data_IF_723984303694
#
_entry.id   IF_723984303694
#
_cell.length_a   1.000
_cell.length_b   1.000
_cell.length_c   1.000
_cell.angle_alpha   90.00
_cell.angle_beta   90.00
_cell.angle_gamma   90.00
#
_symmetry.space_group_name_H-M   'P 1'
#
loop_
_entity.id
_entity.type
_entity.pdbx_description
1 polymer ?
#
# COMPACT_ATOMS: atom_id res chain seq x y z
N UNK A 1 7.68 28.97 33.31
CA UNK A 1 6.50 28.23 33.41
C UNK A 1 6.35 28.14 31.56
N UNK A 2 7.27 28.55 30.91
CA UNK A 2 6.79 28.00 29.24
C UNK A 2 8.01 27.25 29.37
N UNK A 3 8.24 26.80 29.27
CA UNK A 3 9.78 25.15 29.19
C UNK A 3 9.36 24.34 29.27
N UNK A 4 8.03 23.50 29.77
CA UNK A 4 7.89 22.32 29.89
C UNK A 4 6.61 21.53 28.33
N UNK A 5 6.52 22.63 27.61
CA UNK A 5 5.86 22.04 26.59
C UNK A 5 6.75 21.07 25.14
N UNK A 6 7.97 21.35 25.21
CA UNK A 6 8.70 20.64 24.58
C UNK A 6 9.39 19.16 24.38
N UNK A 7 8.60 18.22 26.03
CA UNK A 7 9.18 17.54 27.04
C UNK A 7 7.89 16.23 26.39
N UNK A 8 8.66 15.27 25.33
CA UNK A 8 7.64 14.04 24.79
C UNK A 8 6.73 14.14 23.38
N UNK A 9 6.65 14.96 22.26
CA UNK A 9 6.07 14.22 21.35
C UNK A 9 6.62 12.76 21.04
N UNK A 10 5.74 12.30 21.11
CA UNK A 10 6.07 10.55 20.56
C UNK A 10 6.19 10.71 19.47
N UNK A 11 6.95 9.86 18.69
CA UNK A 11 7.41 9.71 17.41
C UNK A 11 6.40 8.59 16.85
N UNK A 12 5.36 8.88 16.24
CA UNK A 12 4.88 8.07 15.46
C UNK A 12 5.82 7.21 14.17
N UNK A 13 5.73 5.77 14.20
CA UNK A 13 6.20 5.19 13.64
C UNK A 13 5.32 4.68 12.58
N UNK A 14 5.91 4.17 11.03
CA UNK A 14 4.87 3.39 9.93
C UNK A 14 4.60 2.04 10.90
N UNK A 15 5.19 1.59 11.68
CA UNK A 15 4.49 0.41 12.86
C UNK A 15 3.51 0.44 13.57
N UNK A 16 3.53 1.80 14.26
CA UNK A 16 1.89 2.46 15.07
C UNK A 16 0.75 2.57 14.35
N UNK A 17 0.87 3.11 13.31
CA UNK A 17 0.29 3.26 12.39
C UNK A 17 -0.80 1.70 11.92
N UNK A 18 0.30 1.48 11.18
CA UNK A 18 -0.03 -0.51 10.82
C UNK A 18 -0.70 -0.85 12.13
N UNK A 19 -0.69 -0.82 12.89
CA UNK A 19 -0.93 -1.66 14.48
C UNK A 19 -2.18 -1.37 14.65
N UNK A 20 -2.93 0.10 14.55
CA UNK A 20 -4.22 0.91 14.33
C UNK A 20 -5.09 0.42 13.46
N UNK A 21 -4.47 0.59 11.89
CA UNK A 21 -5.43 0.15 11.00
C UNK A 21 -5.61 -1.74 11.01
N UNK A 22 -4.38 -2.88 11.22
CA UNK A 22 -4.48 -3.41 11.36
C UNK A 22 -6.03 -4.34 12.33
N UNK A 23 -6.15 -3.19 13.87
CA UNK A 23 -6.77 -3.68 15.02
C UNK A 23 -8.22 -3.35 14.75
N UNK A 24 -8.52 -2.32 13.90
CA UNK A 24 -9.77 -1.88 13.36
C UNK A 24 -10.10 -2.59 11.96
N UNK A 25 -9.73 -3.32 11.19
CA UNK A 25 -9.75 -4.22 10.15
C UNK A 25 -9.79 -5.56 9.75
N UNK A 26 -8.80 -5.93 11.06
CA UNK A 26 -8.33 -7.39 11.10
C UNK A 26 -7.34 -7.93 10.45
N UNK A 27 -7.11 -7.41 9.11
CA UNK A 27 -6.04 -7.51 8.11
C UNK A 27 -4.84 -7.22 9.12
N UNK A 28 -3.85 -8.04 9.13
CA UNK A 28 -2.70 -7.91 9.35
C UNK A 28 -1.56 -6.92 8.20
N UNK A 29 -1.00 -6.63 9.02
CA UNK A 29 0.31 -5.73 8.69
C UNK A 29 1.03 -6.46 7.08
N UNK A 30 1.51 -7.64 7.43
CA UNK A 30 2.57 -8.47 6.68
C UNK A 30 1.40 -8.87 5.67
N UNK A 31 0.30 -8.74 6.21
CA UNK A 31 -0.74 -9.11 4.96
C UNK A 31 -0.96 -8.17 3.82
N UNK A 32 -1.14 -6.73 4.36
CA UNK A 32 -0.58 -5.62 3.55
C UNK A 32 -0.05 -5.60 2.32
N UNK A 33 0.97 -5.80 2.84
CA UNK A 33 2.01 -5.49 2.14
C UNK A 33 2.42 -6.64 1.10
N UNK A 34 2.02 -7.98 1.42
CA UNK A 34 2.11 -9.18 0.48
C UNK A 34 1.19 -8.96 -0.35
N UNK A 35 -0.27 -8.53 0.10
CA UNK A 35 -1.52 -8.76 -0.65
C UNK A 35 -1.22 -7.47 -1.64
N UNK A 36 -1.22 -6.83 -1.19
CA UNK A 36 -0.50 -5.09 -2.24
C UNK A 36 0.80 -5.36 -3.25
N UNK A 37 1.76 -5.92 -2.87
CA UNK A 37 2.51 -7.17 -3.97
C UNK A 37 1.86 -7.72 -4.98
N UNK A 38 1.10 -8.84 -4.41
CA UNK A 38 0.01 -9.91 -4.97
C UNK A 38 -0.97 -9.14 -5.92
N UNK A 39 -1.62 -8.28 -5.62
CA UNK A 39 -2.19 -7.85 -6.61
C UNK A 39 -1.72 -7.18 -7.73
N UNK A 40 -0.57 -6.24 -7.30
CA UNK A 40 0.59 -5.88 -8.32
C UNK A 40 1.03 -6.79 -9.25
N UNK A 41 1.52 -7.66 -8.67
CA UNK A 41 1.83 -9.22 -10.02
C UNK A 41 0.52 -9.68 -10.76
N UNK A 42 -0.81 -9.47 -10.55
CA UNK A 42 -1.91 -9.63 -10.77
C UNK A 42 -2.62 -9.05 -11.93
N UNK A 43 -1.77 -7.64 -11.92
CA UNK A 43 -2.88 -6.53 -12.16
C UNK A 43 -3.14 -6.51 -13.69
N UNK A 44 -1.91 -6.76 -14.55
CA UNK A 44 -2.26 -6.84 -15.94
C UNK A 44 -3.14 -8.00 -16.21
N UNK A 45 -3.35 -9.19 -15.96
CA UNK A 45 -3.96 -10.26 -15.88
C UNK A 45 -5.75 -9.53 -15.94
N UNK A 46 -5.78 -9.47 -14.70
CA UNK A 46 -7.16 -8.36 -14.50
C UNK A 46 -7.49 -7.14 -14.96
N UNK A 47 -6.66 -6.79 -15.84
CA UNK A 47 -6.56 -5.58 -16.89
C UNK A 47 -7.36 -6.08 -18.08
N UNK A 48 -6.36 -7.03 -18.64
CA UNK A 48 -6.63 -7.90 -19.96
C UNK A 48 -8.30 -8.44 -19.64
N UNK A 49 -9.10 -9.24 -18.54
CA UNK A 49 -10.07 -9.38 -18.19
C UNK A 49 -11.16 -8.61 -18.61
N UNK A 50 -10.93 -7.49 -18.33
CA UNK A 50 -12.03 -5.87 -18.49
C UNK A 50 -11.61 -5.12 -19.79
N UNK A 51 -10.67 -5.07 -20.47
CA UNK A 51 -10.28 -4.55 -21.56
C UNK A 51 -9.79 -6.22 -23.06
N UNK A 52 -10.50 -5.79 -24.02
CA UNK A 52 -10.35 -6.55 -25.11
C UNK A 52 -9.74 -5.92 -25.78
N UNK A 53 -8.35 -6.01 -26.03
CA UNK A 53 -7.26 -5.92 -26.68
C UNK A 53 -6.29 -4.48 -25.79
N UNK A 54 -5.81 -3.91 -27.14
CA UNK A 54 -4.57 -2.77 -26.41
C UNK A 54 -3.75 -3.71 -25.22
N UNK A 55 -3.08 -4.31 -25.44
CA UNK A 55 -2.34 -5.57 -24.90
C UNK A 55 -0.92 -4.44 -24.45
N UNK A 56 -0.41 -3.86 -25.58
CA UNK A 56 0.70 -2.70 -25.64
C UNK A 56 0.53 -1.84 -24.03
N UNK A 57 -0.58 -1.31 -24.37
CA UNK A 57 -1.10 -0.25 -23.45
C UNK A 57 -1.10 -0.33 -21.67
N UNK A 58 -1.52 -1.92 -21.84
CA UNK A 58 -1.45 -2.51 -20.33
C UNK A 58 -0.52 -3.29 -19.92
N UNK A 59 0.65 -3.70 -20.51
CA UNK A 59 1.90 -3.43 -19.99
C UNK A 59 2.46 -2.57 -19.69
N UNK A 60 2.22 -1.04 -20.39
CA UNK A 60 3.31 -0.22 -20.30
C UNK A 60 2.38 0.32 -19.27
N UNK A 61 1.21 0.61 -18.73
CA UNK A 61 0.96 0.81 -17.45
C UNK A 61 0.83 0.05 -16.61
N UNK A 62 0.97 -1.17 -16.41
CA UNK A 62 1.58 -2.09 -15.59
C UNK A 62 3.11 -2.14 -15.11
N UNK A 63 3.89 -1.57 -15.97
CA UNK A 63 5.33 -1.29 -15.96
C UNK A 63 5.10 -0.26 -14.99
N UNK A 64 4.61 1.07 -15.46
CA UNK A 64 5.03 2.56 -14.51
C UNK A 64 4.37 2.21 -13.12
N UNK A 65 3.01 1.27 -12.97
CA UNK A 65 2.56 1.21 -11.66
C UNK A 65 3.39 0.57 -10.57
N UNK A 66 4.31 -0.49 -11.17
CA UNK A 66 5.13 -1.59 -10.84
C UNK A 66 6.57 -0.72 -9.94
N UNK A 67 6.70 -0.02 -10.50
CA UNK A 67 8.52 1.51 -10.67
C UNK A 67 7.98 2.35 -10.10
N UNK A 68 6.72 3.21 -9.52
CA UNK A 68 6.31 3.95 -8.16
C UNK A 68 6.20 3.51 -7.06
#
# INVERSE_FOLDING_TARGET
WRDKLGETVPEVGEEDIAQIVAAWTGVPVSRLIEEETARLLRMEEELHKRMVGQDEAIVTVSQAVRRA
#
